data_IF_155490777509
#
_entry.id   IF_155490777509
#
_cell.length_a   1.000
_cell.length_b   1.000
_cell.length_c   1.000
_cell.angle_alpha   90.00
_cell.angle_beta   90.00
_cell.angle_gamma   90.00
#
_symmetry.space_group_name_H-M   'P 1'
#
loop_
_entity.id
_entity.type
_entity.pdbx_description
1 polymer ?
#
# COMPACT_ATOMS: atom_id res chain seq x y z
N UNK A 1 46.05 -58.36 35.73
CA UNK A 1 46.31 -58.06 36.99
C UNK A 1 45.92 -56.56 37.84
N UNK A 2 45.09 -56.45 38.73
CA UNK A 2 44.95 -56.96 39.70
C UNK A 2 43.10 -56.37 39.74
N UNK A 3 42.28 -57.15 40.37
CA UNK A 3 41.10 -56.59 41.45
C UNK A 3 41.41 -56.21 42.11
N UNK A 4 40.55 -54.95 42.75
CA UNK A 4 39.80 -55.20 44.09
C UNK A 4 38.56 -54.33 44.52
N UNK A 5 37.42 -54.10 44.51
CA UNK A 5 35.94 -55.09 45.00
C UNK A 5 35.35 -53.91 46.48
N UNK A 6 34.55 -53.80 46.15
CA UNK A 6 33.58 -53.80 47.37
C UNK A 6 33.97 -52.25 47.91
N UNK A 7 32.52 -51.74 48.58
CA UNK A 7 32.01 -51.16 49.33
C UNK A 7 30.72 -50.87 49.48
N UNK A 8 29.44 -51.13 50.00
CA UNK A 8 28.31 -51.09 49.91
C UNK A 8 27.77 -50.29 51.61
N UNK A 9 26.71 -49.80 51.45
CA UNK A 9 25.68 -48.86 52.33
C UNK A 9 26.09 -47.21 52.44
N UNK A 10 24.91 -46.10 53.15
CA UNK A 10 23.44 -46.97 53.37
C UNK A 10 22.57 -46.22 52.64
N UNK A 11 20.96 -46.69 52.98
CA UNK A 11 19.83 -45.78 52.29
C UNK A 11 19.71 -45.11 53.90
N UNK A 12 19.45 -43.93 53.40
CA UNK A 12 18.66 -43.19 53.94
C UNK A 12 17.36 -41.70 53.50
N UNK A 13 16.69 -42.75 53.45
CA UNK A 13 15.05 -41.91 52.85
C UNK A 13 14.69 -41.04 53.89
N UNK A 14 14.37 -40.10 53.36
CA UNK A 14 13.38 -39.49 54.33
C UNK A 14 13.46 -37.64 54.15
N UNK A 15 12.27 -36.82 53.17
CA UNK A 15 11.65 -36.60 53.84
C UNK A 15 12.39 -34.42 53.06
N UNK A 16 11.67 -34.19 52.02
CA UNK A 16 11.06 -32.71 51.75
C UNK A 16 9.96 -32.82 50.43
N UNK A 17 8.98 -32.88 50.96
CA UNK A 17 7.99 -32.46 49.76
C UNK A 17 7.78 -30.95 50.02
N UNK A 18 9.22 -30.03 49.23
CA UNK A 18 8.92 -28.55 48.95
C UNK A 18 7.80 -28.16 47.94
N UNK A 19 6.64 -28.15 48.12
CA UNK A 19 5.61 -27.55 46.71
C UNK A 19 5.88 -26.62 46.15
N UNK A 20 6.20 -26.64 44.98
CA UNK A 20 6.77 -25.87 44.01
C UNK A 20 5.36 -25.52 43.74
N UNK A 21 5.04 -23.83 44.45
CA UNK A 21 3.90 -22.99 43.76
C UNK A 21 3.95 -22.68 42.49
N UNK A 22 3.46 -23.01 41.49
CA UNK A 22 2.96 -22.73 40.61
C UNK A 22 2.99 -21.62 40.53
N UNK A 23 3.60 -20.50 39.73
CA UNK A 23 3.03 -19.30 39.56
C UNK A 23 2.43 -19.50 38.37
N UNK A 24 0.94 -19.87 38.50
CA UNK A 24 0.08 -19.69 37.09
C UNK A 24 -0.05 -18.28 36.83
N UNK A 25 0.64 -17.39 36.60
CA UNK A 25 0.35 -16.26 36.14
C UNK A 25 -0.83 -16.24 35.46
N UNK A 26 -1.89 -16.41 35.84
CA UNK A 26 -3.42 -15.42 35.13
C UNK A 26 -2.70 -14.22 34.49
N UNK A 27 -2.42 -14.65 33.39
CA UNK A 27 -2.33 -13.29 32.37
C UNK A 27 -3.92 -13.05 31.84
N UNK A 28 -4.01 -12.00 32.74
CA UNK A 28 -6.16 -11.69 32.13
C UNK A 28 -5.70 -11.40 31.23
N UNK A 29 -7.25 -11.67 30.53
CA UNK A 29 -6.85 -11.63 28.76
C UNK A 29 -6.84 -9.89 28.57
N UNK A 30 -5.81 -8.80 28.70
CA UNK A 30 -6.09 -7.63 28.45
C UNK A 30 -6.78 -7.73 26.81
N UNK A 31 -8.07 -6.49 27.25
CA UNK A 31 -8.59 -6.38 25.65
C UNK A 31 -7.71 -5.91 24.87
N UNK A 32 -8.30 -7.20 23.32
CA UNK A 32 -7.42 -6.25 21.90
C UNK A 32 -7.99 -4.97 21.69
N UNK A 33 -6.79 -3.96 21.31
CA UNK A 33 -7.04 -2.89 20.71
C UNK A 33 -7.11 -2.86 19.38
N UNK A 34 -7.64 -2.13 18.58
CA UNK A 34 -7.17 -1.69 17.41
C UNK A 34 -6.55 -0.31 16.86
N UNK A 35 -5.04 -0.85 16.03
CA UNK A 35 -4.33 0.57 15.65
C UNK A 35 -4.71 0.16 14.31
N UNK A 36 -4.63 1.91 13.88
CA UNK A 36 -4.26 2.21 12.19
C UNK A 36 -3.05 2.75 12.15
N UNK A 37 -2.60 2.03 11.50
CA UNK A 37 -1.23 2.82 10.79
C UNK A 37 -1.11 3.60 9.37
N UNK A 38 -0.13 4.33 9.24
CA UNK A 38 -0.36 4.89 8.03
C UNK A 38 1.41 4.60 7.61
N UNK A 39 1.32 4.41 6.72
CA UNK A 39 2.27 3.45 5.57
C UNK A 39 3.02 4.23 4.40
N UNK A 40 3.82 4.55 4.34
CA UNK A 40 4.87 4.70 3.06
C UNK A 40 6.46 3.91 2.42
N UNK A 41 5.79 3.16 1.12
CA UNK A 41 7.19 2.39 0.93
C UNK A 41 7.25 2.84 -1.19
N UNK A 42 8.72 2.62 -1.18
CA UNK A 42 9.03 2.06 -2.96
C UNK A 42 8.62 0.86 -3.13
N UNK A 43 7.69 0.41 -3.80
CA UNK A 43 7.33 -0.92 -4.17
C UNK A 43 8.14 -1.62 -4.73
N UNK A 44 9.39 -0.81 -5.54
CA UNK A 44 10.74 -1.73 -6.65
C UNK A 44 10.97 -2.99 -6.51
N UNK A 45 11.36 -3.23 -4.86
CA UNK A 45 11.58 -4.30 -4.62
C UNK A 45 10.60 -5.65 -4.19
N UNK A 46 9.43 -5.11 -3.99
CA UNK A 46 8.37 -5.97 -3.77
C UNK A 46 6.93 -6.46 -4.69
N UNK A 47 6.93 -7.79 -4.85
CA UNK A 47 5.96 -8.33 -5.81
C UNK A 47 4.24 -7.87 -5.26
N UNK A 48 4.53 -6.97 -4.73
CA UNK A 48 3.44 -5.96 -4.39
C UNK A 48 2.81 -6.10 -2.90
N UNK A 49 1.56 -5.50 -2.56
CA UNK A 49 1.55 -5.94 -1.21
C UNK A 49 1.19 -7.07 -0.28
N UNK A 50 0.63 -7.95 -0.46
CA UNK A 50 0.22 -9.34 -0.43
C UNK A 50 1.20 -9.86 -0.44
N UNK A 51 1.41 -10.62 1.12
CA UNK A 51 1.98 -11.65 1.48
C UNK A 51 2.01 -12.64 0.36
N UNK A 52 2.62 -13.64 -0.09
CA UNK A 52 3.37 -14.60 -0.77
C UNK A 52 4.13 -16.09 -0.58
N UNK A 53 3.80 -17.01 -0.73
CA UNK A 53 4.88 -18.19 -0.32
C UNK A 53 6.62 -17.67 -0.64
N UNK A 54 6.59 -16.97 -1.76
CA UNK A 54 7.75 -16.95 -2.67
C UNK A 54 8.43 -15.70 -2.95
N UNK A 55 7.86 -14.73 -2.45
CA UNK A 55 7.87 -13.85 -3.06
C UNK A 55 8.29 -12.39 -1.90
N UNK A 56 9.19 -11.85 -2.24
CA UNK A 56 9.09 -10.43 -1.14
C UNK A 56 7.74 -9.65 -1.11
N UNK A 57 7.30 -9.30 -0.30
CA UNK A 57 5.99 -8.40 0.09
C UNK A 57 5.81 -7.18 1.44
N UNK A 58 5.16 -6.25 0.79
CA UNK A 58 5.26 -5.08 2.09
C UNK A 58 4.39 -5.56 3.12
N UNK A 59 3.19 -6.61 3.03
CA UNK A 59 2.82 -6.87 3.97
C UNK A 59 3.71 -7.46 4.86
N UNK A 60 4.47 -8.67 3.98
CA UNK A 60 5.22 -9.51 5.36
C UNK A 60 5.79 -8.54 5.92
N UNK A 61 6.94 -7.63 5.67
CA UNK A 61 8.02 -6.58 6.37
C UNK A 61 7.72 -5.98 7.64
N UNK A 62 5.85 -5.22 7.43
CA UNK A 62 5.36 -4.38 8.17
C UNK A 62 4.82 -5.06 9.03
N UNK A 63 3.95 -6.76 9.21
CA UNK A 63 3.79 -7.70 9.94
C UNK A 63 4.83 -8.09 10.80
N UNK A 64 6.01 -8.43 10.17
CA UNK A 64 7.54 -8.46 11.12
C UNK A 64 7.65 -7.48 11.72
N UNK A 65 7.71 -6.58 11.34
CA UNK A 65 8.53 -5.31 12.54
C UNK A 65 7.13 -5.07 13.44
N UNK A 66 5.96 -4.97 12.78
CA UNK A 66 5.00 -4.87 13.91
C UNK A 66 5.00 -5.89 14.98
N UNK A 67 5.35 -7.74 15.09
CA UNK A 67 4.83 -7.76 15.51
C UNK A 67 6.20 -8.18 16.28
N UNK A 68 7.41 -7.63 16.10
CA UNK A 68 8.83 -7.55 16.86
C UNK A 68 8.41 -7.04 17.97
N UNK A 69 7.69 -5.50 17.34
CA UNK A 69 7.02 -4.35 18.83
C UNK A 69 6.36 -4.97 19.65
N UNK A 70 5.12 -5.63 19.31
CA UNK A 70 4.00 -6.17 19.90
C UNK A 70 4.35 -7.01 20.72
N UNK A 71 5.66 -7.88 20.64
CA UNK A 71 6.11 -9.11 20.73
C UNK A 71 5.05 -10.65 21.33
N UNK A 72 4.38 -10.41 20.02
CA UNK A 72 3.30 -11.12 19.41
C UNK A 72 2.95 -11.22 17.92
N UNK A 73 3.22 -12.39 17.43
CA UNK A 73 2.12 -12.18 15.86
C UNK A 73 1.13 -11.11 15.99
N UNK A 74 1.46 -10.37 14.61
CA UNK A 74 0.46 -9.40 14.09
C UNK A 74 0.20 -9.43 12.32
N UNK A 75 -0.86 -9.64 12.57
CA UNK A 75 -1.78 -9.33 11.04
C UNK A 75 -2.16 -8.15 10.55
N UNK A 76 -1.98 -7.41 9.35
CA UNK A 76 -2.46 -6.42 9.08
C UNK A 76 -3.44 -6.70 7.90
N UNK A 77 -4.29 -5.48 7.79
CA UNK A 77 -5.14 -5.41 6.80
C UNK A 77 -5.45 -4.25 5.86
N UNK A 78 -5.11 -3.91 5.03
CA UNK A 78 -4.60 -2.47 4.27
C UNK A 78 -5.70 -1.50 3.32
N UNK A 79 -6.28 -0.61 3.08
CA UNK A 79 -6.89 -0.05 2.61
C UNK A 79 -7.35 -0.57 1.12
N UNK A 80 -5.98 -0.67 0.57
CA UNK A 80 -5.90 -1.29 -0.61
C UNK A 80 -4.72 -2.20 -0.99
N UNK A 81 -5.00 -3.15 -1.91
CA UNK A 81 -3.34 -4.09 -2.17
C UNK A 81 -3.31 -2.88 -3.55
N UNK A 82 -1.67 -2.99 -3.58
CA UNK A 82 -0.61 -1.96 -4.38
C UNK A 82 -0.40 -3.90 -5.45
N UNK A 83 -0.01 -3.72 -7.02
CA UNK A 83 0.76 -4.82 -7.38
C UNK A 83 1.50 -5.06 -7.38
N UNK A 84 2.66 -5.99 -7.90
CA UNK A 84 4.36 -5.46 -8.31
C UNK A 84 5.06 -4.43 -8.31
N UNK A 85 5.90 -3.59 -8.05
CA UNK A 85 6.23 -2.49 -8.02
C UNK A 85 5.86 -1.10 -8.19
N UNK A 86 4.48 -1.40 -7.64
CA UNK A 86 3.42 0.15 -7.22
C UNK A 86 4.00 0.16 -5.72
N UNK A 87 4.15 1.68 -5.97
CA UNK A 87 4.61 2.35 -4.58
C UNK A 87 3.35 3.03 -3.54
N UNK A 88 3.15 3.41 -2.43
CA UNK A 88 2.38 4.27 -1.97
C UNK A 88 3.19 5.47 -1.18
N UNK A 89 2.26 6.09 -1.08
CA UNK A 89 2.86 7.81 0.01
C UNK A 89 1.96 7.55 1.10
N UNK A 90 0.94 7.35 0.79
CA UNK A 90 -0.31 6.95 2.19
C UNK A 90 -1.28 5.97 2.16
N UNK A 91 -0.53 4.92 2.32
CA UNK A 91 -1.29 3.80 2.30
C UNK A 91 -1.55 3.34 3.89
N UNK A 92 -3.35 3.16 4.02
CA UNK A 92 -3.68 3.04 5.41
C UNK A 92 -3.93 1.61 5.61
N UNK A 93 -2.99 0.91 6.95
CA UNK A 93 -3.50 -0.86 7.95
C UNK A 93 -4.42 0.03 9.09
N UNK A 94 -4.75 -1.70 9.77
CA UNK A 94 -5.18 -1.75 10.75
C UNK A 94 -4.53 -3.09 11.58
N UNK A 95 -4.30 -3.35 12.40
CA UNK A 95 -4.27 -4.73 13.18
C UNK A 95 -4.99 -4.79 14.60
N UNK A 96 -4.96 -5.88 15.16
CA UNK A 96 -5.37 -6.00 16.36
C UNK A 96 -4.43 -6.78 17.64
N UNK A 97 -4.18 -5.97 18.26
CA UNK A 97 -3.19 -6.29 19.57
C UNK A 97 -3.46 -6.61 20.68
N UNK A 98 -2.82 -6.91 22.06
CA UNK A 98 -2.92 -7.01 23.31
C UNK A 98 -1.69 -6.31 23.65
N UNK A 99 -0.63 -6.33 23.28
CA UNK A 99 0.51 -5.07 23.55
C UNK A 99 0.01 -4.18 23.76
N UNK A 100 0.41 -3.48 24.60
CA UNK A 100 0.59 -1.85 24.84
C UNK A 100 1.69 -1.14 24.95
N UNK A 101 1.91 -0.11 23.80
CA UNK A 101 2.95 0.76 23.30
C UNK A 101 1.92 2.00 23.65
N UNK A 102 3.06 2.67 23.23
CA UNK A 102 2.97 4.65 22.93
C UNK A 102 2.94 4.65 21.34
N UNK A 103 2.48 5.55 20.81
CA UNK A 103 2.46 5.80 19.14
C UNK A 103 3.80 6.02 19.04
N UNK A 104 4.46 6.71 19.56
CA UNK A 104 6.13 7.09 19.37
C UNK A 104 6.83 5.47 19.08
N UNK A 105 6.42 4.60 20.25
CA UNK A 105 7.02 3.22 20.79
C UNK A 105 6.83 2.66 19.50
N UNK A 106 5.24 2.61 19.02
CA UNK A 106 4.82 1.98 17.79
C UNK A 106 5.51 1.76 16.21
N UNK A 107 5.79 3.50 16.09
CA UNK A 107 7.00 4.18 15.34
C UNK A 107 8.50 4.78 15.27
N UNK A 108 8.42 4.34 16.32
CA UNK A 108 10.08 3.98 16.16
C UNK A 108 10.54 2.57 16.22
N UNK A 109 9.91 1.88 17.58
CA UNK A 109 10.43 0.53 17.00
C UNK A 109 10.10 -0.18 15.68
N UNK A 110 9.50 0.15 14.88
CA UNK A 110 8.86 -0.65 14.15
C UNK A 110 9.45 -0.25 13.24
N UNK A 111 10.03 1.01 13.09
CA UNK A 111 10.94 1.56 11.85
C UNK A 111 12.29 1.11 12.06
N UNK A 112 12.13 0.43 12.65
CA UNK A 112 14.07 0.23 13.67
C UNK A 112 14.35 -1.03 12.72
N UNK A 113 13.58 -1.79 12.31
CA UNK A 113 13.48 -3.27 11.77
C UNK A 113 13.24 -3.43 10.48
N UNK A 114 11.92 -1.98 9.77
CA UNK A 114 11.75 -1.94 9.07
C UNK A 114 12.94 -2.18 7.60
N UNK A 115 13.20 -2.02 6.22
CA UNK A 115 13.87 -1.58 5.52
C UNK A 115 13.30 0.15 5.33
N UNK A 116 14.73 0.62 4.72
CA UNK A 116 14.84 1.96 4.28
C UNK A 116 13.49 2.35 3.54
N UNK A 117 12.97 1.23 2.41
CA UNK A 117 12.14 1.28 1.38
C UNK A 117 10.59 1.06 1.95
N UNK A 118 10.51 1.41 3.07
CA UNK A 118 9.14 0.87 4.26
C UNK A 118 9.48 1.87 5.36
N UNK A 119 8.30 2.48 5.45
CA UNK A 119 8.16 3.30 6.61
C UNK A 119 6.85 3.44 7.06
N UNK A 120 7.16 3.88 8.76
CA UNK A 120 5.13 3.64 9.35
C UNK A 120 5.59 5.65 9.40
N UNK A 121 4.70 6.29 9.09
CA UNK A 121 4.46 7.88 9.12
C UNK A 121 4.07 8.04 10.48
N UNK A 122 2.86 7.58 10.67
CA UNK A 122 1.80 7.64 11.80
C UNK A 122 1.25 6.66 12.23
N UNK A 123 0.70 6.25 13.56
CA UNK A 123 -0.04 5.52 14.21
C UNK A 123 -0.47 6.07 15.12
N UNK A 124 -2.46 5.52 15.10
CA UNK A 124 -3.48 5.93 16.01
C UNK A 124 -4.59 4.84 16.67
N UNK A 125 -4.89 4.73 17.67
CA UNK A 125 -5.61 3.71 18.48
C UNK A 125 -6.58 4.12 17.88
N UNK A 126 -7.66 3.20 17.16
CA UNK A 126 -9.12 3.47 16.67
C UNK A 126 -10.40 2.67 17.38
N UNK A 127 -11.54 3.25 16.91
CA UNK A 127 -12.28 2.10 17.39
C UNK A 127 -12.12 0.35 17.26
N UNK A 128 -12.68 -0.39 17.99
CA UNK A 128 -12.78 -1.68 17.00
C UNK A 128 -13.46 -1.89 15.96
N UNK A 129 -14.89 -1.11 15.53
CA UNK A 129 -15.41 -1.26 14.32
C UNK A 129 -14.79 -0.39 13.04
N UNK A 130 -13.42 0.28 13.46
CA UNK A 130 -12.71 0.60 12.18
C UNK A 130 -12.17 -0.25 11.34
N UNK A 131 -12.52 -0.20 10.08
CA UNK A 131 -11.68 -1.53 9.39
C UNK A 131 -10.99 -0.48 7.65
N UNK A 132 -9.68 -0.47 8.05
CA UNK A 132 -8.72 -0.10 6.84
C UNK A 132 -9.18 0.13 5.27
N UNK A 133 -10.08 -1.38 5.05
CA UNK A 133 -10.37 -1.46 3.58
C UNK A 133 -12.28 -0.93 3.72
N UNK A 134 -12.72 -1.55 4.37
CA UNK A 134 -14.29 -1.21 4.00
C UNK A 134 -14.93 0.25 5.02
N UNK A 135 -13.81 1.01 5.96
CA UNK A 135 -14.50 2.04 6.19
C UNK A 135 -13.38 2.99 5.55
N UNK A 136 -13.17 2.85 4.11
CA UNK A 136 -12.33 4.03 3.47
C UNK A 136 -13.80 3.94 2.51
N UNK A 137 -14.08 5.80 2.27
CA UNK A 137 -14.90 6.44 1.47
C UNK A 137 -14.39 6.78 -0.19
N UNK A 138 -13.15 7.03 0.09
CA UNK A 138 -12.25 6.75 -1.01
C UNK A 138 -10.99 6.85 -1.04
N UNK A 139 -9.86 6.42 -2.13
CA UNK A 139 -8.86 6.24 -2.92
C UNK A 139 -8.76 7.12 -3.63
N UNK A 140 -7.38 7.48 -3.58
CA UNK A 140 -6.91 8.45 -4.69
C UNK A 140 -5.53 8.05 -4.75
N UNK A 141 -5.02 7.25 -6.25
CA UNK A 141 -3.77 7.31 -6.79
C UNK A 141 -3.26 8.07 -7.58
N UNK A 142 -1.93 8.41 -7.63
CA UNK A 142 -1.06 9.28 -8.54
C UNK A 142 -0.53 8.20 -9.52
N UNK A 143 -0.70 8.84 -11.32
CA UNK A 143 0.51 7.63 -11.78
C UNK A 143 0.75 9.16 -12.31
N UNK A 144 2.56 9.18 -12.12
CA UNK A 144 3.55 9.70 -12.67
C UNK A 144 3.96 9.47 -14.00
N UNK A 145 4.20 10.55 -14.84
CA UNK A 145 4.79 9.94 -16.35
C UNK A 145 6.05 11.46 -16.46
N UNK A 146 7.18 11.10 -16.94
CA UNK A 146 7.96 11.30 -17.09
C UNK A 146 8.42 11.84 -18.47
N UNK A 147 7.99 12.84 -19.40
CA UNK A 147 7.52 13.09 -20.46
C UNK A 147 8.76 13.67 -21.23
N UNK A 148 9.84 13.13 -21.35
CA UNK A 148 10.67 13.67 -22.54
C UNK A 148 11.47 12.79 -23.15
N UNK A 149 12.65 12.85 -24.24
CA UNK A 149 13.77 11.98 -24.90
C UNK A 149 14.00 11.34 -24.49
N UNK A 150 15.31 11.87 -23.24
CA UNK A 150 16.44 11.37 -22.30
C UNK A 150 15.59 10.74 -20.59
N UNK A 151 15.72 9.30 -20.69
CA UNK A 151 15.54 9.12 -19.52
C UNK A 151 15.67 9.73 -18.15
N UNK A 152 15.66 9.72 -17.20
CA UNK A 152 16.01 9.69 -15.99
C UNK A 152 16.84 9.03 -15.15
N UNK A 153 18.08 9.11 -14.87
CA UNK A 153 18.49 8.31 -13.77
C UNK A 153 18.11 8.21 -11.92
N UNK A 154 17.21 9.60 -11.82
CA UNK A 154 16.78 9.59 -10.34
C UNK A 154 15.44 9.47 -10.65
N UNK A 155 14.62 9.04 -11.54
CA UNK A 155 13.50 8.63 -11.54
C UNK A 155 13.27 7.44 -11.85
N UNK A 156 14.36 6.49 -12.21
CA UNK A 156 14.61 5.22 -12.54
C UNK A 156 13.52 4.60 -11.63
N UNK A 157 12.47 3.29 -12.08
CA UNK A 157 11.76 2.91 -10.75
C UNK A 157 10.63 3.78 -10.36
N UNK A 158 10.81 5.09 -10.47
CA UNK A 158 9.39 5.93 -9.82
C UNK A 158 8.89 6.66 -10.42
N UNK A 159 8.97 6.45 -12.28
CA UNK A 159 8.16 7.13 -12.60
C UNK A 159 8.05 6.53 -14.36
N UNK A 160 6.91 6.44 -15.25
CA UNK A 160 6.34 5.69 -16.59
C UNK A 160 7.82 6.76 -17.27
N UNK A 161 8.13 6.30 -17.86
CA UNK A 161 8.86 7.01 -18.94
C UNK A 161 8.43 7.01 -20.31
N UNK A 162 7.67 7.97 -21.19
CA UNK A 162 7.26 8.08 -22.17
C UNK A 162 8.10 8.76 -23.41
N UNK A 163 9.01 8.84 -24.33
CA UNK A 163 10.16 9.69 -24.78
C UNK A 163 8.42 10.15 -25.92
N UNK A 164 7.81 9.89 -26.60
CA UNK A 164 7.15 10.70 -27.34
C UNK A 164 5.99 11.93 -26.52
N UNK A 165 6.35 12.85 -26.80
CA UNK A 165 5.44 13.94 -26.50
C UNK A 165 4.08 13.85 -26.05
N UNK A 166 3.41 13.95 -25.37
CA UNK A 166 2.28 13.93 -24.56
C UNK A 166 1.34 15.20 -25.04
N UNK A 167 -0.12 15.13 -25.67
CA UNK A 167 -0.73 16.50 -25.42
C UNK A 167 -1.49 16.17 -24.30
N UNK A 168 -1.58 16.76 -23.16
CA UNK A 168 -1.99 17.03 -21.62
C UNK A 168 -3.58 17.52 -21.71
N UNK A 169 -3.71 17.95 -22.90
CA UNK A 169 -5.40 18.25 -22.84
C UNK A 169 -6.06 17.45 -23.78
N UNK A 170 -5.85 17.06 -24.60
CA UNK A 170 -6.55 15.91 -24.97
C UNK A 170 -6.23 14.35 -24.07
N UNK A 171 -5.63 14.34 -23.18
CA UNK A 171 -5.81 13.80 -22.20
C UNK A 171 -6.88 14.00 -21.43
N UNK A 172 -6.63 15.30 -20.70
CA UNK A 172 -7.75 16.07 -19.90
C UNK A 172 -9.47 15.77 -20.38
N UNK A 173 -9.38 16.16 -21.37
CA UNK A 173 -10.80 15.64 -22.36
C UNK A 173 -10.90 14.21 -22.06
N UNK A 174 -9.99 13.17 -22.45
CA UNK A 174 -10.53 11.75 -22.54
C UNK A 174 -10.64 11.32 -20.85
N UNK A 175 -10.02 11.63 -19.95
CA UNK A 175 -10.06 11.76 -18.64
C UNK A 175 -11.67 11.95 -17.89
N UNK A 176 -11.82 13.55 -18.44
CA UNK A 176 -13.16 13.71 -18.31
C UNK A 176 -14.67 13.16 -18.79
N UNK A 177 -14.31 12.30 -19.53
CA UNK A 177 -15.05 11.47 -19.84
C UNK A 177 -15.74 10.12 -19.24
N UNK A 178 -14.47 9.71 -18.02
CA UNK A 178 -14.45 8.43 -17.15
C UNK A 178 -14.97 8.69 -15.97
N UNK A 179 -15.23 10.01 -16.21
CA UNK A 179 -15.44 10.39 -14.28
C UNK A 179 -17.06 10.20 -13.98
N UNK A 180 -17.48 10.19 -13.05
CA UNK A 180 -19.28 9.59 -12.80
C UNK A 180 -19.28 8.16 -12.27
N UNK A 181 -20.43 7.61 -12.46
CA UNK A 181 -20.44 6.26 -11.77
C UNK A 181 -20.66 5.13 -13.31
N UNK A 182 -19.87 4.66 -14.09
CA UNK A 182 -19.94 3.56 -14.81
C UNK A 182 -19.42 2.39 -14.11
N UNK A 183 -19.34 1.52 -15.43
CA UNK A 183 -19.00 -0.03 -15.21
C UNK A 183 -17.84 -0.09 -16.06
N UNK A 184 -16.89 -0.20 -15.34
CA UNK A 184 -15.16 -0.53 -15.63
C UNK A 184 -14.83 -1.39 -16.38
N UNK A 185 -15.99 -2.35 -16.57
CA UNK A 185 -15.33 -3.96 -17.78
C UNK A 185 -14.42 -3.60 -17.92
N UNK A 186 -14.06 -2.84 -18.81
CA UNK A 186 -12.74 -2.59 -19.83
C UNK A 186 -11.52 -2.35 -19.22
N UNK A 187 -11.64 -1.55 -18.48
CA UNK A 187 -10.40 -1.56 -17.01
C UNK A 187 -10.22 -2.22 -16.15
N UNK A 188 -10.64 -3.44 -16.55
CA UNK A 188 -10.57 -4.61 -15.02
C UNK A 188 -9.57 -5.52 -15.65
N UNK A 189 -8.88 -5.80 -15.30
CA UNK A 189 -7.99 -7.43 -14.79
C UNK A 189 -8.27 -8.91 -15.06
N UNK A 190 -8.23 -9.82 -15.90
CA UNK A 190 -8.90 -10.96 -16.04
C UNK A 190 -8.95 -11.47 -14.21
N UNK A 191 -7.85 -11.17 -13.47
CA UNK A 191 -7.59 -11.65 -12.65
C UNK A 191 -8.74 -10.96 -11.56
N UNK A 192 -9.23 -10.64 -11.67
CA UNK A 192 -9.75 -9.08 -10.80
C UNK A 192 -10.98 -9.72 -9.89
N UNK A 193 -11.00 -10.21 -8.78
CA UNK A 193 -12.41 -11.22 -8.17
C UNK A 193 -13.14 -10.15 -7.39
N UNK A 194 -13.61 -8.76 -7.82
CA UNK A 194 -14.65 -7.83 -7.55
C UNK A 194 -15.64 -8.57 -8.38
N UNK A 195 -16.91 -8.00 -7.40
CA UNK A 195 -18.19 -8.98 -7.73
C UNK A 195 -19.03 -8.07 -9.02
N UNK A 196 -18.40 -6.78 -8.59
CA UNK A 196 -19.04 -5.92 -9.49
C UNK A 196 -18.23 -4.78 -10.15
N UNK A 197 -18.21 -4.57 -11.74
CA UNK A 197 -17.87 -3.96 -12.07
C UNK A 197 -17.89 -2.25 -12.10
N UNK A 198 -18.91 -1.87 -11.19
CA UNK A 198 -19.43 -0.41 -11.39
C UNK A 198 -18.81 0.10 -10.09
N UNK A 199 -18.30 1.38 -10.76
CA UNK A 199 -17.07 2.28 -9.85
C UNK A 199 -18.00 4.04 -9.89
N UNK A 200 -17.93 4.12 -9.12
CA UNK A 200 -17.84 5.81 -9.25
C UNK A 200 -16.35 6.84 -9.38
N UNK A 201 -16.11 7.30 -10.46
CA UNK A 201 -14.90 7.80 -9.91
C UNK A 201 -15.24 9.24 -9.90
N UNK A 202 -14.40 9.97 -8.70
CA UNK A 202 -14.97 11.50 -8.14
C UNK A 202 -14.50 12.15 -8.95
N UNK A 203 -13.10 12.24 -9.26
CA UNK A 203 -12.35 13.05 -9.75
C UNK A 203 -11.24 12.01 -10.92
N UNK A 204 -10.90 12.74 -12.26
CA UNK A 204 -10.06 11.79 -12.91
C UNK A 204 -9.18 13.28 -13.56
N UNK A 205 -8.39 13.80 -13.49
CA UNK A 205 -7.23 14.78 -13.63
C UNK A 205 -5.57 14.38 -13.82
N UNK A 206 -5.49 15.49 -15.03
CA UNK A 206 -4.38 15.46 -15.94
C UNK A 206 -3.65 16.82 -15.70
N UNK A 207 -2.25 16.97 -15.66
CA UNK A 207 -1.21 18.11 -15.13
C UNK A 207 -0.31 17.92 -15.32
N UNK A 208 0.20 18.87 -16.50
CA UNK A 208 1.66 18.98 -16.90
C UNK A 208 2.61 19.78 -15.82
N UNK A 209 3.76 19.66 -15.65
CA UNK A 209 4.67 20.24 -15.21
C UNK A 209 5.97 20.26 -15.38
N UNK A 210 6.19 20.97 -16.31
CA UNK A 210 7.38 20.70 -17.06
C UNK A 210 7.69 19.43 -18.09
N UNK A 211 8.49 18.52 -17.68
CA UNK A 211 8.69 17.29 -18.62
C UNK A 211 7.71 16.51 -17.46
N UNK A 212 6.95 16.34 -16.51
CA UNK A 212 6.32 15.78 -15.86
C UNK A 212 4.83 15.66 -16.26
N UNK A 213 4.06 14.88 -16.45
CA UNK A 213 2.37 14.61 -16.32
C UNK A 213 2.16 13.71 -15.45
N UNK A 214 1.31 13.89 -14.78
CA UNK A 214 0.76 13.84 -13.33
C UNK A 214 -1.00 13.33 -13.75
N UNK A 215 -1.18 12.24 -13.48
CA UNK A 215 -2.64 11.77 -13.35
C UNK A 215 -3.17 11.49 -11.84
N UNK A 216 -4.30 12.69 -11.65
CA UNK A 216 -4.82 11.75 -9.88
C UNK A 216 -6.29 10.86 -10.65
N UNK A 217 -6.41 10.00 -9.43
CA UNK A 217 -7.53 9.28 -9.81
C UNK A 217 -8.09 8.91 -8.51
N UNK A 218 -8.98 9.83 -8.21
CA UNK A 218 -10.37 9.12 -6.91
C UNK A 218 -11.41 8.75 -7.28
N UNK A 219 -11.74 7.87 -6.34
CA UNK A 219 -13.12 6.87 -6.73
C UNK A 219 -13.21 6.04 -5.54
N UNK A 220 -14.63 5.95 -5.46
CA UNK A 220 -14.87 4.95 -3.95
C UNK A 220 -14.15 3.77 -3.61
N UNK A 221 -13.92 2.92 -5.00
CA UNK A 221 -13.02 2.15 -5.22
C UNK A 221 -12.64 2.14 -6.36
N UNK A 222 -11.08 0.98 -6.29
CA UNK A 222 -10.99 0.33 -8.10
C UNK A 222 -10.69 -1.13 -8.25
N UNK A 223 -10.11 -1.21 -9.74
CA UNK A 223 -10.73 -2.86 -9.91
C UNK A 223 -9.21 -2.85 -10.33
N UNK A 224 -8.96 -4.60 -9.84
CA UNK A 224 -7.70 -4.75 -10.10
C UNK A 224 -7.10 -4.02 -11.70
N UNK A 225 -5.73 -3.21 -11.45
CA UNK A 225 -5.20 -2.89 -12.84
C UNK A 225 -5.96 -1.67 -13.11
N UNK A 226 -6.94 -1.39 -12.65
CA UNK A 226 -8.05 -0.26 -13.10
C UNK A 226 -7.14 1.43 -13.75
N UNK A 227 -6.87 1.63 -12.77
CA UNK A 227 -6.08 2.92 -12.97
C UNK A 227 -4.57 3.11 -13.99
N UNK A 228 -4.31 1.70 -13.96
CA UNK A 228 -2.88 1.40 -15.20
C UNK A 228 -3.50 1.18 -16.77
N UNK A 229 -4.54 0.69 -16.37
CA UNK A 229 -5.26 0.83 -17.73
C UNK A 229 -5.68 1.86 -18.05
N UNK A 230 -6.26 2.84 -17.08
CA UNK A 230 -6.77 4.41 -17.39
C UNK A 230 -5.58 4.80 -17.97
N UNK A 231 -4.55 5.02 -17.00
CA UNK A 231 -3.11 5.49 -17.47
C UNK A 231 -2.58 4.91 -18.81
N UNK A 232 -2.74 4.04 -19.46
CA UNK A 232 -2.36 3.54 -20.56
C UNK A 232 -3.27 4.33 -22.03
N UNK A 233 -4.15 4.15 -21.62
CA UNK A 233 -5.65 4.52 -22.43
C UNK A 233 -4.94 6.02 -22.24
N UNK A 234 -5.37 6.88 -21.65
CA UNK A 234 -4.69 8.35 -21.86
C UNK A 234 -3.03 8.56 -21.98
N UNK A 235 -2.82 7.99 -22.09
CA UNK A 235 -1.14 8.00 -22.88
C UNK A 235 -1.40 7.84 -24.12
N UNK A 236 -1.72 6.94 -24.61
CA UNK A 236 -2.59 6.45 -26.05
C UNK A 236 -3.15 7.79 -26.91
N UNK A 237 -3.87 8.52 -25.86
CA UNK A 237 -4.74 9.36 -26.43
C UNK A 237 -3.66 10.91 -26.59
N UNK A 238 -2.90 10.90 -25.75
CA UNK A 238 -1.84 12.05 -25.56
C UNK A 238 -0.99 11.72 -26.45
N UNK A 239 -0.30 10.79 -26.93
CA UNK A 239 0.48 10.40 -28.12
C UNK A 239 -0.22 10.54 -29.35
N UNK A 240 -1.27 11.35 -29.44
CA UNK A 240 -2.41 11.32 -31.01
C UNK A 240 -2.77 9.77 -31.41
N UNK A 241 -2.54 8.37 -30.11
CA UNK A 241 -2.99 7.36 -31.06
C UNK A 241 -4.22 7.47 -31.52
N UNK A 242 -5.20 7.49 -30.43
CA UNK A 242 -6.61 7.82 -30.93
C UNK A 242 -7.15 8.96 -30.26
N UNK A 243 -8.44 9.62 -30.64
CA UNK A 243 -8.88 10.47 -30.30
C UNK A 243 -9.54 10.79 -29.03
N UNK A 244 -9.62 11.91 -28.34
CA UNK A 244 -10.66 11.71 -26.90
C UNK A 244 -11.68 11.05 -26.62
N UNK A 245 -12.17 11.12 -27.43
CA UNK A 245 -13.69 10.58 -28.10
C UNK A 245 -13.38 8.77 -27.45
N UNK A 246 -12.55 8.13 -27.71
CA UNK A 246 -11.67 7.23 -27.41
C UNK A 246 -12.13 6.09 -26.56
N UNK A 247 -11.94 7.46 -25.16
CA UNK A 247 -12.30 6.84 -23.87
C UNK A 247 -13.35 6.24 -23.91
N UNK A 248 -14.93 7.57 -23.83
CA UNK A 248 -15.81 7.00 -24.21
C UNK A 248 -16.25 5.77 -24.80
N UNK A 249 -15.87 5.44 -25.83
CA UNK A 249 -16.55 4.15 -26.63
C UNK A 249 -15.89 3.17 -25.54
N UNK A 250 -14.40 2.98 -25.59
CA UNK A 250 -13.84 1.82 -24.57
C UNK A 250 -14.60 1.38 -23.54
N UNK A 251 -14.97 2.69 -22.93
CA UNK A 251 -16.12 2.87 -21.69
C UNK A 251 -17.32 1.97 -21.83
N UNK A 252 -18.12 2.36 -22.72
CA UNK A 252 -19.69 2.30 -23.01
C UNK A 252 -19.23 0.29 -23.89
N UNK A 253 -17.83 0.02 -24.61
CA UNK A 253 -17.50 -1.47 -24.99
C UNK A 253 -17.31 -2.61 -23.95
N UNK A 254 -17.24 -2.34 -22.64
CA UNK A 254 -17.15 -3.02 -21.84
C UNK A 254 -16.38 -4.22 -22.03
N UNK A 255 -15.09 -4.23 -23.11
CA UNK A 255 -14.17 -4.80 -24.02
C UNK A 255 -12.62 -4.33 -23.09
N UNK A 256 -12.37 -5.23 -22.36
CA UNK A 256 -10.81 -4.98 -21.95
C UNK A 256 -9.81 -5.05 -23.34
N UNK A 257 -9.87 -5.75 -24.50
CA UNK A 257 -9.13 -6.25 -25.31
C UNK A 257 -9.25 -5.23 -26.38
N UNK A 258 -9.90 -4.32 -26.62
CA UNK A 258 -10.52 -2.79 -27.13
C UNK A 258 -9.65 -1.99 -26.49
N UNK A 259 -9.09 -1.67 -24.97
CA UNK A 259 -8.56 -0.93 -24.32
C UNK A 259 -6.90 -0.52 -24.67
N UNK A 260 -6.32 0.34 -24.28
CA UNK A 260 -5.19 0.16 -24.65
C UNK A 260 -4.21 -0.41 -24.00
N UNK A 261 -2.93 -1.03 -23.97
CA UNK A 261 -1.80 -1.55 -23.00
C UNK A 261 -2.27 -1.07 -21.99
N UNK A 262 -2.04 -2.30 -20.84
CA UNK A 262 -1.65 -1.62 -19.02
C UNK A 262 -0.51 -0.55 -19.13
N UNK A 263 -0.15 0.21 -18.22
CA UNK A 263 0.90 1.18 -18.23
C UNK A 263 1.37 0.77 -17.51
N UNK A 264 3.14 0.92 -17.35
CA UNK A 264 4.03 0.07 -16.24
C UNK A 264 3.88 0.43 -14.54
N UNK A 265 3.93 -0.53 -13.89
CA UNK A 265 3.38 -0.55 -12.17
C UNK A 265 4.43 0.89 -11.56
N UNK A 266 5.72 1.35 -12.43
CA UNK A 266 6.48 1.93 -11.31
C UNK A 266 6.17 3.83 -11.64
N UNK A 267 4.72 3.94 -12.43
CA UNK A 267 4.62 5.51 -12.29
C UNK A 267 3.35 5.67 -11.67
N UNK A 268 2.59 4.08 -10.83
CA UNK A 268 1.56 4.47 -10.13
C UNK A 268 2.04 4.72 -8.25
N UNK A 269 1.55 5.18 -7.70
CA UNK A 269 0.94 5.12 -6.18
C UNK A 269 -0.48 5.09 -5.65
N UNK A 270 -0.03 4.77 -4.83
CA UNK A 270 -1.37 4.43 -3.66
C UNK A 270 -1.05 6.20 -2.79
N UNK A 271 -1.56 6.92 -3.16
CA UNK A 271 -1.65 8.31 -2.94
C UNK A 271 -1.98 8.57 -1.85
N UNK A 272 -3.38 8.60 -1.17
CA UNK A 272 -4.97 8.79 -0.45
C UNK A 272 -5.32 8.07 -0.09
N UNK A 273 -5.97 7.71 0.94
CA UNK A 273 -7.52 7.30 1.45
C UNK A 273 -8.18 8.08 2.39
N UNK A 274 -9.59 8.23 1.82
CA UNK A 274 -10.77 9.17 2.79
C UNK A 274 -11.20 8.77 3.73
N UNK A 275 -11.28 8.68 5.24
CA UNK A 275 -12.04 7.80 6.24
C UNK A 275 -13.20 9.41 6.54
N UNK A 276 -14.26 8.86 7.54
CA UNK A 276 -14.96 9.26 7.86
C UNK A 276 -13.78 10.08 9.37
N UNK A 277 -14.14 12.00 9.25
CA UNK A 277 -13.61 12.42 10.31
C UNK A 277 -13.42 11.75 11.87
N UNK A 278 -14.97 11.13 11.97
CA UNK A 278 -15.07 10.73 13.23
C UNK A 278 -13.99 9.44 14.01
N UNK A 279 -13.05 8.74 13.07
CA UNK A 279 -12.14 8.01 13.85
C UNK A 279 -11.12 8.91 13.52
N UNK A 280 -10.82 9.96 13.58
CA UNK A 280 -9.78 10.91 14.31
C UNK A 280 -8.44 10.64 13.32
N UNK A 281 -8.19 10.51 12.44
CA UNK A 281 -7.17 9.93 11.77
C UNK A 281 -6.29 11.18 10.59
N UNK A 282 -5.26 11.14 10.62
CA UNK A 282 -4.47 12.16 10.34
C UNK A 282 -5.03 12.29 8.75
N UNK A 283 -5.09 13.54 8.27
CA UNK A 283 -5.23 13.59 6.40
C UNK A 283 -3.98 13.48 6.15
N UNK A 284 -3.90 13.18 4.99
CA UNK A 284 -2.80 13.20 3.85
C UNK A 284 -2.31 14.67 3.90
N UNK A 285 -1.05 15.53 4.02
CA UNK A 285 -0.71 16.40 4.03
C UNK A 285 -0.65 16.98 2.79
N UNK A 286 -1.63 18.08 2.56
CA UNK A 286 -1.81 18.82 1.18
C UNK A 286 -0.82 18.62 0.24
N UNK A 287 0.15 19.28 0.66
CA UNK A 287 1.77 20.34 -0.16
C UNK A 287 3.35 19.66 1.01
N UNK A 288 3.18 17.83 0.51
CA UNK A 288 4.55 17.62 0.28
C UNK A 288 5.44 18.22 -1.00
N UNK A 289 6.62 19.44 -0.54
CA UNK A 289 7.02 19.85 -1.56
C UNK A 289 7.75 18.96 -2.74
N UNK A 290 8.43 18.01 -2.07
CA UNK A 290 8.89 16.98 -2.87
C UNK A 290 8.09 16.05 -3.89
N UNK A 291 7.15 16.14 -3.75
CA UNK A 291 5.54 15.48 -4.87
C UNK A 291 4.65 16.75 -5.62
N UNK A 292 5.20 17.67 -4.48
CA UNK A 292 4.18 18.89 -5.83
C UNK A 292 4.88 19.36 -7.18
N UNK A 293 6.07 18.97 -6.79
CA UNK A 293 7.19 19.55 -8.47
C UNK A 293 7.89 20.42 -8.09
N UNK A 294 7.55 20.75 -6.90
CA UNK A 294 8.80 21.98 -6.15
C UNK A 294 9.76 21.50 -6.02
N UNK A 295 9.96 20.35 -5.76
CA UNK A 295 11.04 19.27 -5.04
C UNK A 295 11.72 18.96 -6.43
N UNK A 296 11.45 19.11 -7.37
CA UNK A 296 12.15 18.91 -9.24
C UNK A 296 13.54 20.09 -8.82
N UNK A 297 12.96 21.36 -8.14
CA UNK A 297 14.02 22.48 -8.07
C UNK A 297 14.80 22.45 -6.71
N UNK A 298 14.15 21.54 -6.16
CA UNK A 298 15.71 21.74 -4.95
C UNK A 298 16.64 20.29 -5.15
N UNK A 299 15.97 19.55 -5.73
CA UNK A 299 17.65 18.20 -6.35
C UNK A 299 18.31 19.45 -7.74
N UNK A 300 17.97 20.34 -7.93
CA UNK A 300 18.41 21.06 -9.44
C UNK A 300 19.53 22.18 -9.40
N UNK A 301 19.42 22.41 -7.41
CA UNK A 301 19.72 24.44 -7.27
C UNK A 301 21.15 23.29 -6.86
#
# INVERSE_FOLDING_TARGET
MAKVAYGAFADISSVAAGKKRGFCRLRSRMALQRIAVGIEYDGTAYAGWQTQPSSPSVQAVIESALGGVADEPVSVVCAGRTDAGVHARWQVAHFDTQARRTTRGWILGANTDLPRDVSIVWCRPVPSHFHARYSAEARTYRYVILNRSARSALAEKRAAHIHRPLDEQSMSAAAAALCGEHDFSAFRSSECQARSPVRRMEQLTVVRRGDWVIIDATANAFLHHMVRNIAGLLIAVGRGDAPPAWAREVLEGRDRRAAAATAPAEGLYFWAVRYSPAFGLPDPAPEDPFWNGAGAAIILS
#
